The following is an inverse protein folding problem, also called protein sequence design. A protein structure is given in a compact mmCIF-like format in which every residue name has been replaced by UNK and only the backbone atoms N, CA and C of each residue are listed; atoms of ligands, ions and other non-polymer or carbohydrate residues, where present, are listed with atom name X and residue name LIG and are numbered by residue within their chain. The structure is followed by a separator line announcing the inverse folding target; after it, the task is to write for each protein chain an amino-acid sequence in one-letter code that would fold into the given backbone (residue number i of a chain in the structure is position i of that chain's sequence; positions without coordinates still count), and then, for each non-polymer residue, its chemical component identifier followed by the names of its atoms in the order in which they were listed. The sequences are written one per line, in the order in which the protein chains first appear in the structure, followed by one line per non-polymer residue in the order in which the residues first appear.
data_IF_628215543525
#
_entry.id   IF_628215543525
#
_cell.length_a   1.000
_cell.length_b   1.000
_cell.length_c   1.000
_cell.angle_alpha   90.00
_cell.angle_beta   90.00
_cell.angle_gamma   90.00
#
_symmetry.space_group_name_H-M   'P 1'
#
loop_
_entity.id
_entity.type
_entity.pdbx_description
1 polymer ?
#
# COMPACT_ATOMS: atom_id res chain seq x y z
N UNK A 1 55.28 16.21 56.91
CA UNK A 1 55.55 15.70 56.10
C UNK A 1 54.85 15.31 55.04
N UNK A 2 54.07 16.38 54.18
CA UNK A 2 52.53 16.07 53.52
C UNK A 2 52.69 16.46 52.31
N UNK A 3 53.42 15.51 51.05
CA UNK A 3 53.95 15.47 49.70
C UNK A 3 52.28 15.66 49.02
N UNK A 4 51.88 16.97 48.21
CA UNK A 4 51.14 16.90 47.42
C UNK A 4 51.36 16.52 46.17
N UNK A 5 50.34 15.82 45.11
CA UNK A 5 50.29 14.60 43.86
C UNK A 5 49.49 16.10 43.14
N UNK A 6 50.27 16.69 42.52
CA UNK A 6 49.31 17.26 41.01
C UNK A 6 49.12 16.45 40.36
N UNK A 7 47.86 16.48 40.02
CA UNK A 7 46.98 15.60 38.92
C UNK A 7 46.83 16.35 37.59
N UNK A 8 47.58 16.34 36.75
CA UNK A 8 47.34 17.16 35.36
C UNK A 8 46.60 16.72 34.67
N UNK A 9 45.50 17.28 34.15
CA UNK A 9 44.24 16.75 33.19
C UNK A 9 44.73 17.14 32.19
N UNK A 10 44.64 16.54 31.11
CA UNK A 10 45.09 16.54 29.67
C UNK A 10 43.14 16.40 29.39
N UNK A 11 42.42 17.67 28.70
CA UNK A 11 41.62 17.26 27.91
C UNK A 11 41.44 17.06 26.39
N UNK A 12 41.66 16.46 26.12
CA UNK A 12 41.51 15.84 24.63
C UNK A 12 40.50 16.49 23.44
N UNK A 13 41.00 18.05 22.70
CA UNK A 13 39.61 18.63 22.03
C UNK A 13 39.52 17.89 21.14
N UNK A 14 38.32 16.93 21.02
CA UNK A 14 38.33 16.32 19.21
C UNK A 14 37.21 17.33 18.68
N UNK A 15 37.96 18.15 17.88
CA UNK A 15 37.26 18.91 17.26
C UNK A 15 36.82 18.05 15.70
N UNK A 16 35.16 17.88 16.02
CA UNK A 16 34.55 16.64 14.62
C UNK A 16 34.13 18.48 13.66
N UNK A 17 35.03 17.96 12.64
CA UNK A 17 35.01 18.37 11.56
C UNK A 17 33.59 18.18 10.93
N UNK A 18 32.15 18.88 10.73
CA UNK A 18 31.07 18.64 10.01
C UNK A 18 31.46 19.18 8.38
N UNK A 19 31.89 18.17 7.60
CA UNK A 19 32.24 18.34 6.26
C UNK A 19 30.41 19.26 5.95
N UNK A 20 30.80 19.62 4.32
CA UNK A 20 29.45 20.27 3.74
C UNK A 20 28.49 19.21 3.52
N UNK A 21 27.47 18.85 3.82
CA UNK A 21 26.09 17.66 3.50
C UNK A 21 26.11 18.28 2.21
N UNK A 22 25.93 16.65 1.40
CA UNK A 22 26.00 17.18 -0.07
C UNK A 22 24.68 17.54 -0.47
N UNK A 23 24.18 18.54 -1.09
CA UNK A 23 22.63 19.00 -1.20
C UNK A 23 22.00 18.17 -1.74
N UNK A 24 20.86 18.23 -0.66
CA UNK A 24 19.57 17.22 -1.36
C UNK A 24 19.34 17.68 -2.66
N UNK A 25 19.21 16.56 -4.17
CA UNK A 25 18.88 17.04 -5.25
C UNK A 25 17.20 17.57 -5.17
N UNK A 26 17.27 19.00 -5.97
CA UNK A 26 16.29 19.92 -6.56
C UNK A 26 15.54 19.88 -7.19
N UNK A 27 15.83 18.80 -8.11
CA UNK A 27 14.55 18.46 -9.26
C UNK A 27 13.47 17.72 -8.63
N UNK A 28 12.09 18.25 -9.92
CA UNK A 28 10.99 16.81 -9.76
C UNK A 28 11.51 15.74 -9.58
N UNK A 29 11.50 14.96 -8.77
CA UNK A 29 11.58 12.99 -8.53
C UNK A 29 10.71 12.74 -9.35
N UNK A 30 11.34 11.81 -10.49
CA UNK A 30 9.87 10.89 -11.62
C UNK A 30 9.64 10.00 -10.33
N UNK A 31 7.88 10.27 -10.51
CA UNK A 31 7.07 9.31 -9.13
C UNK A 31 7.69 8.06 -9.12
N UNK A 32 7.82 7.67 -7.98
CA UNK A 32 8.24 6.54 -7.31
C UNK A 32 6.90 5.53 -7.91
N UNK A 33 7.34 4.32 -8.78
CA UNK A 33 6.12 3.35 -8.91
C UNK A 33 6.66 2.56 -8.31
N UNK A 34 5.73 1.68 -7.48
CA UNK A 34 6.02 -0.05 -7.21
C UNK A 34 6.01 -0.59 -8.07
N UNK A 35 6.93 -1.81 -8.71
CA UNK A 35 6.56 -2.57 -9.62
C UNK A 35 6.42 -4.27 -8.85
N UNK A 36 5.71 -4.85 -9.79
CA UNK A 36 5.52 -6.59 -9.34
C UNK A 36 7.20 -7.47 -9.72
N UNK A 37 7.27 -8.35 -8.74
CA UNK A 37 8.42 -9.15 -8.69
C UNK A 37 8.12 -10.67 -9.06
N UNK A 38 8.12 -11.72 -9.65
CA UNK A 38 8.23 -12.53 -9.72
C UNK A 38 8.45 -13.70 -8.99
N UNK A 39 7.96 -14.56 -8.29
CA UNK A 39 8.86 -16.15 -7.60
C UNK A 39 9.69 -16.09 -8.00
N UNK A 40 10.17 -16.05 -9.10
CA UNK A 40 11.16 -16.90 -9.95
C UNK A 40 12.49 -15.95 -9.91
N UNK A 41 11.77 -14.83 -9.85
CA UNK A 41 13.08 -13.56 -10.07
C UNK A 41 13.50 -13.57 -8.33
N UNK A 42 12.65 -13.11 -7.69
CA UNK A 42 12.77 -13.06 -5.95
C UNK A 42 13.81 -14.09 -5.88
N UNK A 43 13.32 -15.56 -6.17
CA UNK A 43 14.46 -17.07 -5.68
C UNK A 43 15.60 -16.51 -6.39
N UNK A 44 15.80 -16.05 -7.79
CA UNK A 44 17.24 -15.44 -8.00
C UNK A 44 17.72 -14.36 -6.95
N UNK A 45 17.48 -13.40 -6.92
CA UNK A 45 17.90 -12.47 -5.79
C UNK A 45 18.38 -13.03 -5.04
N UNK A 46 17.73 -13.90 -3.58
CA UNK A 46 18.06 -14.37 -2.72
C UNK A 46 19.48 -15.83 -2.82
N UNK A 47 19.42 -16.10 -4.52
CA UNK A 47 20.89 -17.19 -4.67
C UNK A 47 21.74 -16.45 -4.99
N UNK A 48 21.18 -15.23 -5.95
CA UNK A 48 22.45 -14.23 -6.06
C UNK A 48 23.12 -13.06 -4.76
N UNK A 49 22.65 -13.69 -3.66
CA UNK A 49 22.77 -12.61 -2.52
C UNK A 49 22.91 -10.83 -3.19
N UNK A 50 21.89 -10.64 -3.91
CA UNK A 50 21.41 -9.32 -3.48
C UNK A 50 21.02 -8.74 -2.56
N UNK A 51 21.25 -7.18 -2.08
CA UNK A 51 20.83 -6.70 -1.36
C UNK A 51 19.31 -6.34 -1.53
N UNK A 52 18.24 -6.73 -0.47
CA UNK A 52 17.00 -6.15 -0.27
C UNK A 52 16.28 -6.57 0.96
N UNK A 53 15.66 -5.92 1.31
CA UNK A 53 14.79 -6.23 2.45
C UNK A 53 13.22 -7.14 2.06
N UNK A 54 12.90 -8.02 3.17
CA UNK A 54 11.94 -8.54 2.37
C UNK A 54 10.77 -8.35 3.82
N UNK A 55 9.33 -8.15 3.53
CA UNK A 55 8.75 -8.13 4.35
C UNK A 55 7.17 -8.97 4.36
N UNK A 56 6.81 -9.68 5.40
CA UNK A 56 5.68 -10.20 5.17
C UNK A 56 4.79 -9.70 5.91
N UNK A 57 3.81 -9.44 5.12
CA UNK A 57 2.41 -8.37 5.91
C UNK A 57 1.26 -9.04 6.00
N UNK A 58 1.21 -10.41 6.06
CA UNK A 58 -0.21 -11.17 6.34
C UNK A 58 -0.83 -10.41 7.87
N UNK A 59 -1.87 -10.34 7.51
CA UNK A 59 -2.42 -10.27 8.86
C UNK A 59 -2.14 -11.28 10.13
N UNK A 60 -2.49 -12.63 9.80
CA UNK A 60 -2.63 -13.23 11.17
C UNK A 60 -0.79 -13.62 11.52
N UNK A 61 -0.65 -13.56 12.73
CA UNK A 61 0.62 -13.82 13.14
C UNK A 61 1.38 -15.25 13.38
N UNK A 62 0.14 -16.34 13.06
CA UNK A 62 0.42 -17.29 13.70
C UNK A 62 0.60 -18.60 12.16
N UNK A 63 0.50 -17.75 10.68
CA UNK A 63 0.74 -18.47 9.47
C UNK A 63 2.00 -18.00 9.07
N UNK A 64 2.83 -16.83 9.87
CA UNK A 64 3.81 -16.46 9.48
C UNK A 64 4.90 -17.15 10.78
N UNK A 65 4.66 -17.87 12.18
CA UNK A 65 5.27 -18.50 12.53
C UNK A 65 5.56 -20.19 12.15
N UNK A 66 4.24 -20.51 11.23
CA UNK A 66 4.20 -21.55 10.65
C UNK A 66 5.35 -21.82 9.56
N UNK A 67 5.43 -20.74 8.71
CA UNK A 67 6.66 -20.59 8.01
C UNK A 67 5.86 -19.59 7.02
N UNK A 68 7.56 -18.72 6.52
CA UNK A 68 7.71 -17.20 6.01
C UNK A 68 9.06 -17.71 4.48
N UNK A 69 8.79 -16.88 3.91
CA UNK A 69 9.87 -16.85 2.76
C UNK A 69 11.22 -16.75 3.85
N UNK A 70 12.45 -16.87 3.50
CA UNK A 70 13.78 -17.33 4.31
C UNK A 70 14.23 -15.49 3.87
N UNK A 71 14.72 -14.70 4.96
CA UNK A 71 14.61 -13.48 6.18
C UNK A 71 13.67 -12.29 5.74
N UNK A 72 12.48 -13.04 5.45
CA UNK A 72 11.42 -12.03 5.53
C UNK A 72 11.09 -11.44 7.38
N UNK A 73 11.23 -10.44 7.14
CA UNK A 73 10.76 -9.77 8.75
C UNK A 73 9.09 -9.92 8.54
N UNK A 74 8.56 -9.94 9.49
CA UNK A 74 7.03 -9.85 9.98
C UNK A 74 6.93 -8.38 10.38
N UNK A 75 5.64 -7.87 9.93
CA UNK A 75 4.67 -6.34 10.19
C UNK A 75 3.20 -7.06 10.18
N UNK A 76 2.49 -6.93 11.12
CA UNK A 76 1.09 -7.50 10.95
C UNK A 76 1.02 -5.78 10.33
N UNK A 77 0.00 -6.36 9.24
CA UNK A 77 -0.78 -5.24 9.06
C UNK A 77 -1.45 -4.26 9.32
N UNK A 78 -2.29 -4.42 10.24
CA UNK A 78 -3.38 -4.23 11.37
C UNK A 78 -2.75 -3.23 12.27
N UNK A 79 -1.44 -3.37 12.22
CA UNK A 79 -0.25 -2.37 13.36
C UNK A 79 -0.20 -1.17 12.16
N UNK A 80 -0.52 -1.06 11.05
CA UNK A 80 -0.52 0.31 10.32
C UNK A 80 -1.77 1.26 10.42
N UNK A 81 -2.50 1.33 10.95
CA UNK A 81 -4.06 1.61 11.43
C UNK A 81 -4.13 1.72 12.66
N UNK A 82 -5.19 2.99 12.89
CA UNK A 82 -5.73 3.35 14.46
C UNK A 82 -6.86 3.60 13.90
N UNK A 83 -7.34 3.97 15.52
CA UNK A 83 -8.62 4.50 15.45
C UNK A 83 -8.21 6.13 15.26
N UNK A 84 -9.45 6.94 14.17
CA UNK A 84 -9.02 8.31 14.42
C UNK A 84 -10.19 9.05 14.78
N UNK A 85 -10.65 10.37 15.59
CA UNK A 85 -11.59 10.52 15.86
C UNK A 85 -13.22 10.23 15.64
N UNK A 86 -12.74 8.68 16.57
CA UNK A 86 -14.22 7.67 16.65
C UNK A 86 -14.45 6.95 15.71
N UNK A 87 -13.58 6.79 14.17
CA UNK A 87 -13.24 6.21 12.71
C UNK A 87 -12.60 5.17 13.01
N UNK A 88 -12.97 3.93 12.58
CA UNK A 88 -12.14 2.98 12.90
C UNK A 88 -10.92 2.94 11.79
N UNK A 89 -9.82 1.70 11.78
CA UNK A 89 -8.84 1.92 10.34
C UNK A 89 -8.82 2.84 10.04
N UNK A 90 -7.90 3.96 10.57
CA UNK A 90 -8.09 5.18 9.79
C UNK A 90 -5.97 4.92 9.79
N UNK A 91 -5.49 6.07 9.03
CA UNK A 91 -3.86 5.95 8.78
C UNK A 91 -3.37 6.79 9.48
N UNK A 92 -2.50 5.97 10.49
CA UNK A 92 -1.75 6.99 11.37
C UNK A 92 -0.67 7.85 10.99
N UNK A 93 -0.89 8.79 11.98
CA UNK A 93 0.55 9.67 11.68
C UNK A 93 1.61 9.00 11.01
N UNK A 94 2.31 10.30 10.07
CA UNK A 94 3.39 9.91 9.30
C UNK A 94 4.50 9.38 10.21
N UNK A 95 5.42 10.26 10.65
CA UNK A 95 6.48 9.80 12.41
C UNK A 95 6.02 8.42 12.81
N UNK A 96 4.82 7.75 12.99
CA UNK A 96 5.02 6.61 13.11
C UNK A 96 5.09 5.43 12.28
N UNK A 97 4.98 5.59 10.89
CA UNK A 97 5.37 4.82 10.17
C UNK A 97 7.07 4.61 9.74
N UNK A 98 7.58 6.03 9.61
CA UNK A 98 8.79 6.30 10.01
C UNK A 98 9.28 5.25 10.82
N UNK A 99 9.12 5.52 12.26
CA UNK A 99 9.58 4.77 13.23
C UNK A 99 9.63 3.20 12.79
N UNK A 100 8.57 2.82 12.41
CA UNK A 100 7.64 1.22 12.09
C UNK A 100 9.10 0.29 10.74
N UNK A 101 9.25 1.73 9.49
CA UNK A 101 10.07 1.55 8.55
C UNK A 101 11.75 1.50 9.10
N UNK A 102 12.01 2.08 9.82
CA UNK A 102 13.34 1.91 10.36
C UNK A 102 13.33 1.00 11.17
N UNK A 103 12.84 0.76 12.26
CA UNK A 103 13.10 -0.79 13.06
C UNK A 103 12.25 -1.81 12.25
N UNK A 104 12.11 -1.78 11.03
CA UNK A 104 12.20 -2.82 10.19
C UNK A 104 13.69 -2.98 9.06
N UNK A 105 14.37 -2.26 9.61
CA UNK A 105 15.69 -2.10 8.75
C UNK A 105 15.20 -1.64 7.25
N UNK A 106 14.03 -1.36 6.95
CA UNK A 106 13.88 -0.81 5.75
C UNK A 106 15.20 0.59 5.42
N UNK A 107 15.90 0.43 4.47
CA UNK A 107 16.92 1.09 4.20
C UNK A 107 16.65 2.06 2.40
N UNK A 108 17.07 2.75 2.01
CA UNK A 108 16.57 3.95 1.17
C UNK A 108 17.00 3.30 -0.20
N UNK A 109 18.37 3.13 0.44
CA UNK A 109 19.84 2.90 -0.45
C UNK A 109 19.02 1.18 -1.41
N UNK A 110 18.53 0.51 -0.75
CA UNK A 110 18.32 -1.06 -1.60
C UNK A 110 16.62 -1.22 -0.93
N UNK A 111 16.40 -2.34 -2.16
CA UNK A 111 15.02 -2.62 -2.89
C UNK A 111 14.56 -3.12 -1.62
N UNK A 112 13.48 -2.79 -1.23
CA UNK A 112 11.88 -3.23 -0.43
C UNK A 112 11.28 -4.58 -1.37
N UNK A 113 11.07 -5.85 -1.11
CA UNK A 113 9.98 -6.77 -0.73
C UNK A 113 8.83 -6.72 -0.68
N UNK A 114 7.50 -6.49 -0.23
CA UNK A 114 6.59 -7.01 0.01
C UNK A 114 5.93 -8.16 -0.24
N UNK A 115 4.94 -8.91 0.51
CA UNK A 115 4.19 -10.17 -0.21
C UNK A 115 3.48 -10.25 1.37
N UNK A 116 2.14 -10.55 1.17
CA UNK A 116 1.07 -10.98 1.99
C UNK A 116 0.67 -12.20 1.54
N UNK A 117 -0.92 -13.00 1.79
CA UNK A 117 -0.45 -14.25 1.57
C UNK A 117 -1.07 -14.68 0.24
N UNK A 118 -1.14 -13.56 -0.73
CA UNK A 118 -1.75 -13.80 -1.83
C UNK A 118 -2.99 -13.99 -2.17
N UNK A 119 -3.29 -15.44 -2.53
CA UNK A 119 -5.13 -15.69 -3.35
C UNK A 119 -5.96 -14.77 -2.52
N UNK A 120 -6.13 -14.39 -1.41
CA UNK A 120 -7.39 -13.75 -0.81
C UNK A 120 -7.17 -12.52 -0.85
N UNK A 121 -5.67 -12.31 0.12
CA UNK A 121 -5.47 -10.71 0.77
C UNK A 121 -3.94 -10.09 0.33
N UNK A 122 -3.98 -10.04 -0.95
CA UNK A 122 -2.79 -9.27 -1.82
C UNK A 122 -2.92 -7.71 -1.38
N UNK A 123 -4.00 -7.79 -0.95
CA UNK A 123 -4.34 -6.50 -0.46
C UNK A 123 -3.04 -5.75 0.76
N UNK A 124 -3.20 -6.34 1.60
CA UNK A 124 -2.11 -6.30 3.08
C UNK A 124 -0.62 -5.71 2.28
N UNK A 125 -0.68 -6.28 0.81
CA UNK A 125 1.11 -6.10 0.42
C UNK A 125 1.31 -4.94 -0.12
N UNK A 126 -0.29 -4.42 -0.95
CA UNK A 126 -0.41 -3.56 -1.82
C UNK A 126 -0.54 -2.46 -1.45
N UNK A 127 -1.19 -1.98 0.53
CA UNK A 127 -1.08 -1.64 1.44
C UNK A 127 0.25 -0.70 2.03
N UNK A 128 1.30 -1.59 2.51
CA UNK A 128 2.63 -1.45 2.37
C UNK A 128 3.38 -0.96 1.10
N UNK A 129 2.79 -1.65 0.17
CA UNK A 129 3.72 -0.78 -1.35
C UNK A 129 3.36 0.92 -0.98
N UNK A 130 2.42 0.80 -0.99
CA UNK A 130 1.89 2.50 -1.92
C UNK A 130 2.11 2.92 -0.07
N UNK A 131 2.15 3.01 1.25
CA UNK A 131 2.79 3.68 2.30
C UNK A 131 4.17 3.79 1.78
N UNK A 132 5.13 2.91 1.36
CA UNK A 132 6.58 2.80 0.99
C UNK A 132 6.82 3.94 -0.13
N UNK A 133 5.91 4.03 -1.24
CA UNK A 133 5.65 4.84 -2.04
C UNK A 133 5.35 6.00 -1.63
N UNK A 134 4.51 6.51 -0.67
CA UNK A 134 4.37 7.44 -0.21
C UNK A 134 5.27 8.32 0.59
N UNK A 135 6.30 8.01 1.13
CA UNK A 135 7.76 8.29 1.12
C UNK A 135 9.06 8.74 0.58
N UNK A 136 8.59 8.08 -0.65
CA UNK A 136 9.28 8.33 -1.57
C UNK A 136 10.37 7.08 -2.01
N UNK A 137 10.15 5.69 -1.30
CA UNK A 137 11.25 5.22 -1.49
C UNK A 137 11.11 4.52 -2.62
N UNK A 138 12.14 4.36 -3.78
CA UNK A 138 12.94 4.89 -4.70
C UNK A 138 12.50 3.05 -5.16
N UNK A 139 12.60 1.83 -4.68
CA UNK A 139 12.16 0.25 -5.41
C UNK A 139 12.03 -0.22 -4.33
N UNK A 140 10.09 -0.27 -4.89
CA UNK A 140 9.14 -0.91 -4.08
C UNK A 140 8.98 -2.30 -5.01
N UNK A 141 8.95 -3.58 -4.58
CA UNK A 141 8.10 -4.73 -5.48
C UNK A 141 7.47 -4.85 -4.70
N UNK A 142 5.93 -5.32 -5.36
CA UNK A 142 5.17 -6.31 -4.76
C UNK A 142 5.29 -8.08 -5.04
N UNK A 143 5.58 -8.67 -4.79
CA UNK A 143 5.75 -10.40 -4.80
C UNK A 143 4.33 -10.47 -5.37
N UNK A 144 4.51 -11.17 -6.94
CA UNK A 144 3.45 -11.52 -7.74
C UNK A 144 3.16 -12.38 -6.88
N UNK A 145 1.70 -13.03 -7.03
CA UNK A 145 0.88 -14.60 -5.78
C UNK A 145 1.15 -14.66 -4.89
N UNK A 146 2.17 -13.66 -3.94
CA UNK A 146 2.75 -13.85 -2.58
C UNK A 146 3.08 -15.26 -1.94
N UNK A 147 2.56 -15.27 -0.54
CA UNK A 147 3.13 -16.39 -0.24
C UNK A 147 2.89 -17.59 -0.77
N UNK A 148 1.46 -18.09 -1.09
CA UNK A 148 0.97 -18.86 -1.50
C UNK A 148 1.32 -19.63 -3.02
N UNK A 149 1.60 -18.49 -3.76
CA UNK A 149 2.41 -19.18 -4.83
C UNK A 149 3.20 -19.48 -4.60
N UNK A 150 4.32 -18.74 -3.74
CA UNK A 150 5.49 -19.20 -3.46
C UNK A 150 5.73 -20.70 -3.06
N UNK A 151 4.67 -20.89 -1.95
CA UNK A 151 4.35 -22.63 -1.37
C UNK A 151 3.93 -23.49 -1.90
N UNK A 152 3.01 -22.77 -3.16
CA UNK A 152 2.97 -24.23 -4.14
C UNK A 152 4.05 -24.78 -5.51
N UNK A 153 4.84 -23.40 -5.41
CA UNK A 153 5.82 -23.89 -5.99
C UNK A 153 7.27 -24.68 -5.22
N UNK A 154 6.93 -24.96 -4.38
CA UNK A 154 7.54 -26.02 -3.53
C UNK A 154 8.66 -24.79 -3.11
N UNK A 155 9.05 -23.50 -3.15
CA UNK A 155 10.24 -23.13 -2.59
C UNK A 155 10.47 -22.56 -1.33
N UNK A 156 11.85 -22.74 -0.90
CA UNK A 156 12.55 -22.60 0.49
C UNK A 156 11.60 -22.22 1.54
N UNK A 157 11.14 -22.43 1.94
CA UNK A 157 10.20 -21.62 3.49
C UNK A 157 10.97 -21.88 4.67
N UNK A 158 11.33 -20.62 5.79
CA UNK A 158 12.24 -20.74 6.94
C UNK A 158 11.05 -20.44 8.35
N UNK A 159 11.90 -20.69 9.35
CA UNK A 159 11.24 -20.49 10.29
C UNK A 159 11.92 -19.62 11.56
N UNK A 160 13.46 -19.53 11.35
CA UNK A 160 13.80 -18.27 12.29
C UNK A 160 13.79 -17.28 11.68
N UNK A 161 13.27 -16.70 12.41
CA UNK A 161 13.08 -14.48 12.80
C UNK A 161 14.64 -14.38 11.91
N UNK A 162 14.27 -13.44 10.82
CA UNK A 162 15.63 -12.37 10.47
C UNK A 162 16.24 -11.88 11.88
N UNK A 163 17.47 -11.62 11.74
CA UNK A 163 18.17 -10.45 12.58
C UNK A 163 17.95 -9.41 12.34
N UNK A 164 17.16 -8.30 12.56
CA UNK A 164 17.16 -6.74 11.89
C UNK A 164 17.87 -5.95 12.56
N UNK A 165 18.73 -5.32 11.77
CA UNK A 165 19.28 -4.20 12.38
C UNK A 165 18.73 -2.77 11.77
N UNK A 166 18.13 -1.79 13.03
CA UNK A 166 17.46 -0.61 12.63
C UNK A 166 17.88 0.02 11.94
N UNK A 167 17.36 0.55 10.82
CA UNK A 167 17.85 1.74 9.69
C UNK A 167 17.35 3.29 10.10
N UNK A 168 18.07 4.20 9.05
CA UNK A 168 17.59 5.86 9.49
C UNK A 168 16.69 5.66 9.30
N UNK A 169 15.86 6.80 9.48
CA UNK A 169 14.07 7.17 9.05
C UNK A 169 14.44 7.35 7.71
N UNK A 170 13.20 7.48 6.94
CA UNK A 170 12.99 7.90 5.66
C UNK A 170 13.40 8.94 5.51
N UNK A 171 14.59 9.70 4.56
CA UNK A 171 14.82 10.85 4.00
C UNK A 171 13.62 11.95 3.65
N UNK A 172 12.76 10.99 3.20
CA UNK A 172 11.65 12.00 2.83
C UNK A 172 10.25 12.33 3.97
N UNK A 173 8.99 13.25 3.33
CA UNK A 173 8.29 13.44 3.74
C UNK A 173 6.43 12.63 3.15
N UNK A 174 6.01 12.13 4.31
CA UNK A 174 4.97 11.12 3.41
C UNK A 174 3.79 12.09 2.72
N UNK A 175 3.63 11.91 1.52
CA UNK A 175 3.22 12.40 1.00
C UNK A 175 1.86 11.19 0.53
N UNK A 176 1.11 11.14 0.48
CA UNK A 176 -0.03 10.22 0.30
C UNK A 176 -1.14 10.64 -1.28
N UNK A 177 -1.28 9.72 -2.31
CA UNK A 177 -1.89 10.45 -3.30
C UNK A 177 -3.36 10.13 -2.63
N UNK A 178 -4.17 11.38 -1.75
CA UNK A 178 -5.28 11.05 -0.55
C UNK A 178 -6.38 11.64 -1.43
N UNK A 179 -7.44 11.48 -1.59
CA UNK A 179 -9.10 12.45 -1.29
C UNK A 179 -9.25 12.49 -0.11
N UNK A 180 -9.73 13.72 0.58
CA UNK A 180 -11.11 13.69 1.45
C UNK A 180 -12.09 13.76 1.31
N UNK A 181 -13.17 13.83 2.39
CA UNK A 181 -14.42 13.76 2.12
C UNK A 181 -15.38 14.89 1.53
N UNK A 182 -14.48 16.06 1.32
CA UNK A 182 -14.44 17.17 0.70
C UNK A 182 -14.62 17.07 -0.69
N UNK A 183 -13.25 16.27 -0.89
CA UNK A 183 -12.64 15.85 -2.02
C UNK A 183 -13.86 14.80 -2.83
N UNK A 184 -14.68 13.89 -2.24
CA UNK A 184 -15.16 12.80 -2.58
C UNK A 184 -17.07 13.26 -2.92
N UNK A 185 -17.19 14.74 -1.81
CA UNK A 185 -18.45 15.18 -2.46
C UNK A 185 -18.74 16.37 -3.42
N UNK A 186 -17.55 16.82 -3.32
CA UNK A 186 -17.39 17.75 -5.01
C UNK A 186 -17.52 16.58 -6.10
N UNK A 187 -16.65 15.67 -5.94
CA UNK A 187 -16.42 14.54 -7.04
C UNK A 187 -18.13 13.86 -7.15
N UNK A 188 -19.08 13.98 -6.82
CA UNK A 188 -20.56 13.45 -6.97
C UNK A 188 -20.92 14.51 -6.82
N UNK A 189 -21.15 15.75 -6.81
CA UNK A 189 -22.02 17.26 -6.94
C UNK A 189 -21.73 17.49 -8.28
N UNK A 190 -20.09 17.49 -9.07
CA UNK A 190 -20.14 17.32 -9.78
C UNK A 190 -19.52 17.23 -11.34
N UNK A 191 -19.50 15.65 -10.68
CA UNK A 191 -19.23 14.57 -11.61
C UNK A 191 -17.89 14.86 -12.39
N UNK A 192 -17.32 15.24 -11.65
CA UNK A 192 -15.94 15.86 -12.36
C UNK A 192 -14.56 14.62 -12.11
N UNK A 193 -14.96 13.40 -11.41
CA UNK A 193 -13.97 12.41 -11.53
C UNK A 193 -14.90 10.97 -11.20
N UNK A 194 -14.30 10.01 -11.71
CA UNK A 194 -14.47 8.30 -11.59
C UNK A 194 -14.57 7.85 -10.43
N UNK A 195 -15.62 7.26 -9.52
CA UNK A 195 -15.38 6.97 -8.13
C UNK A 195 -15.62 5.69 -8.64
N UNK A 196 -14.34 5.13 -7.75
CA UNK A 196 -14.68 3.45 -7.81
C UNK A 196 -14.51 2.81 -6.73
N UNK A 197 -15.26 2.15 -6.75
CA UNK A 197 -15.38 0.88 -5.62
C UNK A 197 -14.65 -0.60 -5.45
N UNK A 198 -14.21 -0.73 -4.64
CA UNK A 198 -13.23 -1.90 -4.86
C UNK A 198 -13.78 -2.97 -3.85
N UNK A 199 -14.89 -2.43 -2.95
CA UNK A 199 -15.12 -3.56 -2.41
C UNK A 199 -15.93 -4.93 -3.35
N UNK A 200 -16.47 -5.78 -2.53
CA UNK A 200 -17.69 -6.67 -2.78
C UNK A 200 -18.61 -6.18 -3.95
N UNK A 201 -18.93 -6.91 -4.65
CA UNK A 201 -20.22 -6.77 -5.22
C UNK A 201 -21.30 -6.49 -4.57
N UNK A 202 -21.80 -7.58 -3.24
CA UNK A 202 -22.63 -7.67 -2.34
C UNK A 202 -22.62 -6.62 -1.31
N UNK A 203 -21.53 -5.75 -0.90
CA UNK A 203 -21.36 -4.50 -0.46
C UNK A 203 -22.03 -3.67 -1.00
N UNK A 204 -21.56 -3.53 -2.27
CA UNK A 204 -21.68 -2.36 -3.16
C UNK A 204 -23.12 -2.39 -3.60
N UNK A 205 -23.88 -3.19 -3.70
CA UNK A 205 -25.22 -3.74 -4.31
C UNK A 205 -26.35 -3.10 -2.92
N UNK A 206 -25.69 -3.07 -1.43
CA UNK A 206 -26.33 -3.23 -0.29
C UNK A 206 -27.03 -4.49 0.87
N UNK A 207 -26.29 -5.63 -0.10
CA UNK A 207 -26.91 -6.98 0.42
C UNK A 207 -26.28 -7.09 1.40
N UNK A 208 -25.04 -6.54 1.52
CA UNK A 208 -24.32 -6.90 2.40
C UNK A 208 -23.45 -5.96 3.20
N UNK A 209 -22.55 -5.96 4.08
CA UNK A 209 -22.03 -4.76 4.56
C UNK A 209 -21.68 -5.15 6.23
N UNK A 210 -21.07 -3.98 7.06
CA UNK A 210 -20.58 -3.84 8.53
C UNK A 210 -21.18 -2.33 8.78
N UNK A 211 -20.76 -1.81 8.16
CA UNK A 211 -21.16 -0.33 8.29
C UNK A 211 -22.88 -0.38 8.59
N UNK A 212 -23.08 1.19 8.98
CA UNK A 212 -24.42 1.01 9.12
C UNK A 212 -25.30 1.28 8.49
N UNK A 213 -24.58 2.12 7.63
CA UNK A 213 -25.57 2.11 6.26
C UNK A 213 -25.13 1.26 4.99
N UNK A 214 -25.72 0.63 4.48
CA UNK A 214 -24.93 -0.25 2.83
C UNK A 214 -25.56 0.54 1.57
N UNK A 215 -24.72 0.14 0.76
CA UNK A 215 -24.56 0.47 -0.77
C UNK A 215 -23.37 1.28 -0.88
N UNK A 216 -23.50 2.07 -1.61
CA UNK A 216 -22.67 2.65 -2.49
C UNK A 216 -22.47 4.39 -2.43
N UNK A 217 -21.44 4.68 -2.65
CA UNK A 217 -21.47 6.32 -3.17
C UNK A 217 -22.60 6.85 -4.53
N UNK A 218 -23.09 7.81 -4.34
CA UNK A 218 -23.87 7.59 -5.62
C UNK A 218 -22.50 7.68 -6.70
N UNK A 219 -23.05 7.34 -7.91
CA UNK A 219 -22.66 7.35 -9.07
C UNK A 219 -20.87 6.95 -9.32
N UNK A 220 -20.53 5.73 -8.05
CA UNK A 220 -19.72 5.21 -8.14
C UNK A 220 -19.90 4.01 -9.16
N UNK A 221 -18.70 3.37 -9.48
CA UNK A 221 -18.55 1.90 -10.23
C UNK A 221 -18.25 1.27 -9.71
N UNK A 222 -18.77 -0.47 -9.80
CA UNK A 222 -18.52 -1.61 -8.80
C UNK A 222 -16.72 -2.09 -9.60
N UNK A 223 -16.16 -2.02 -9.22
CA UNK A 223 -15.08 -2.60 -10.03
C UNK A 223 -14.16 -3.52 -8.22
N UNK A 224 -14.38 -4.78 -8.01
CA UNK A 224 -14.06 -5.65 -7.05
C UNK A 224 -12.73 -5.80 -7.32
N UNK A 225 -11.93 -5.64 -6.03
CA UNK A 225 -10.42 -5.83 -6.43
C UNK A 225 -10.00 -7.04 -6.67
N UNK A 226 -10.60 -7.95 -6.72
CA UNK A 226 -10.16 -9.45 -7.22
C UNK A 226 -10.27 -9.32 -8.58
N UNK A 227 -11.23 -8.79 -9.08
CA UNK A 227 -11.20 -8.93 -10.41
C UNK A 227 -9.59 -8.49 -11.60
N UNK A 228 -8.63 -7.71 -10.81
CA UNK A 228 -7.67 -7.76 -11.38
C UNK A 228 -6.81 -8.96 -11.25
N UNK A 229 -7.07 -10.03 -10.85
CA UNK A 229 -6.49 -11.56 -10.71
C UNK A 229 -6.55 -12.17 -11.32
N UNK A 230 -5.69 -12.67 -11.82
CA UNK A 230 -5.83 -13.97 -13.32
C UNK A 230 -5.45 -15.62 -12.61
N UNK A 231 -5.47 -16.57 -12.93
CA UNK A 231 -5.58 -18.09 -12.19
C UNK A 231 -3.91 -17.84 -13.09
N UNK A 232 -3.02 -18.40 -12.51
CA UNK A 232 -1.73 -18.99 -13.00
C UNK A 232 -1.17 -20.05 -12.44
N UNK A 233 -1.56 -21.39 -13.13
CA UNK A 233 -1.12 -22.11 -12.65
C UNK A 233 -2.39 -22.60 -11.18
N UNK A 234 -1.35 -23.05 -10.00
CA UNK A 234 -2.12 -23.04 -8.86
C UNK A 234 -2.58 -21.71 -7.93
N UNK A 235 -1.76 -20.88 -8.55
CA UNK A 235 -1.95 -19.46 -7.73
C UNK A 235 -2.61 -18.24 -9.03
N UNK A 236 -2.81 -17.46 -7.75
CA UNK A 236 -3.50 -16.28 -8.54
C UNK A 236 -2.64 -14.96 -8.57
N UNK A 237 -2.68 -14.56 -9.54
CA UNK A 237 -1.37 -13.61 -9.96
C UNK A 237 -2.15 -12.18 -10.42
N UNK A 238 -1.64 -10.69 -10.78
CA UNK A 238 -2.10 -9.96 -11.36
C UNK A 238 -2.27 -10.68 -13.05
N UNK A 239 -3.49 -9.63 -13.50
CA UNK A 239 -3.86 -9.97 -14.98
C UNK A 239 -2.69 -9.37 -16.01
N UNK A 240 -2.76 -9.45 -17.20
CA UNK A 240 -1.87 -9.36 -18.14
C UNK A 240 -2.07 -7.59 -18.56
N UNK A 241 -1.40 -6.62 -18.44
CA UNK A 241 -1.54 -5.06 -18.52
C UNK A 241 -2.65 -4.76 -19.17
N UNK A 242 -2.53 -5.34 -20.21
CA UNK A 242 -3.86 -5.28 -21.73
C UNK A 242 -5.12 -5.31 -21.02
N UNK A 243 -5.38 -6.77 -20.69
CA UNK A 243 -6.50 -7.10 -19.80
C UNK A 243 -6.92 -6.26 -18.79
N UNK A 244 -6.12 -6.12 -17.42
CA UNK A 244 -6.31 -4.67 -17.01
C UNK A 244 -6.46 -3.61 -17.20
N UNK A 245 -6.21 -3.18 -18.24
CA UNK A 245 -6.38 -1.93 -19.08
C UNK A 245 -7.65 -1.87 -19.71
N UNK A 246 -8.23 -3.22 -20.60
CA UNK A 246 -9.80 -3.31 -20.94
C UNK A 246 -10.76 -3.23 -20.08
N UNK A 247 -10.56 -4.01 -18.87
CA UNK A 247 -11.42 -4.16 -17.87
C UNK A 247 -11.85 -2.38 -17.71
N UNK A 248 -10.70 -1.88 -16.45
CA UNK A 248 -10.91 -0.67 -16.07
C UNK A 248 -11.63 0.09 -17.02
N UNK A 249 -11.14 0.24 -18.77
CA UNK A 249 -11.78 1.60 -19.97
C UNK A 249 -13.18 1.22 -20.20
N UNK A 250 -13.73 -0.49 -20.25
CA UNK A 250 -15.03 -0.70 -20.70
C UNK A 250 -15.81 -0.38 -19.60
N UNK A 251 -15.36 0.31 -18.43
CA UNK A 251 -16.05 0.94 -17.57
C UNK A 251 -16.21 2.16 -17.25
N UNK A 252 -15.60 2.96 -18.32
CA UNK A 252 -15.05 4.28 -18.27
C UNK A 252 -13.68 4.37 -17.23
N UNK A 253 -13.40 4.09 -16.86
CA UNK A 253 -11.84 4.50 -16.03
C UNK A 253 -10.90 4.46 -17.21
N UNK A 254 -10.93 5.90 -16.96
CA UNK A 254 -9.80 5.84 -18.51
C UNK A 254 -8.69 7.13 -17.54
N UNK A 255 -7.61 7.00 -18.39
CA UNK A 255 -6.35 8.44 -17.89
C UNK A 255 -6.53 9.10 -18.16
N UNK A 256 -7.56 9.98 -18.56
CA UNK A 256 -7.32 11.11 -19.38
C UNK A 256 -8.48 11.78 -17.83
N UNK A 257 -9.16 11.05 -17.08
CA UNK A 257 -10.27 11.38 -15.84
C UNK A 257 -9.53 11.44 -14.49
N UNK A 258 -9.71 12.16 -13.81
CA UNK A 258 -9.62 11.82 -12.31
C UNK A 258 -10.15 10.83 -11.89
N UNK A 259 -9.56 10.11 -11.00
CA UNK A 259 -10.31 8.62 -10.35
C UNK A 259 -9.92 8.77 -9.04
N UNK A 260 -11.12 8.42 -8.27
CA UNK A 260 -11.27 8.09 -6.47
C UNK A 260 -11.11 7.01 -6.37
N UNK A 261 -10.73 6.13 -5.75
CA UNK A 261 -10.80 4.69 -5.28
C UNK A 261 -11.06 4.49 -3.78
N UNK A 262 -11.80 3.92 -3.63
CA UNK A 262 -12.59 3.55 -2.06
C UNK A 262 -13.11 2.16 -2.00
N UNK A 263 -12.99 1.66 -0.51
CA UNK A 263 -13.21 0.57 -0.02
C UNK A 263 -14.26 0.37 1.04
N UNK A 264 -13.98 -0.33 2.22
CA UNK A 264 -14.41 -0.18 3.58
C UNK A 264 -13.53 0.70 4.32
N UNK A 265 -11.92 0.41 4.26
CA UNK A 265 -10.75 0.70 5.02
C UNK A 265 -9.55 1.20 4.65
N UNK A 266 -9.57 1.40 3.49
CA UNK A 266 -8.22 1.84 2.44
C UNK A 266 -7.96 0.76 2.02
N UNK A 267 -7.60 -0.47 2.47
CA UNK A 267 -6.52 -1.86 2.32
C UNK A 267 -6.90 -2.27 0.41
N UNK A 268 -8.11 -2.58 0.34
CA UNK A 268 -9.07 -2.83 -0.66
C UNK A 268 -8.50 -1.85 -1.92
N UNK A 269 -8.79 -0.52 -1.52
CA UNK A 269 -8.43 0.43 -2.78
C UNK A 269 -6.96 0.72 -2.82
N UNK A 270 -6.31 0.05 -2.23
CA UNK A 270 -4.84 0.30 -2.46
C UNK A 270 -4.04 -0.77 -3.89
N UNK A 271 -5.40 -1.90 -3.83
CA UNK A 271 -5.35 -2.88 -4.69
C UNK A 271 -5.67 -2.25 -5.88
N UNK A 272 -6.80 -1.97 -6.22
CA UNK A 272 -7.44 -1.24 -7.42
C UNK A 272 -6.00 0.04 -7.94
N UNK A 273 -5.54 0.94 -6.77
CA UNK A 273 -5.41 2.01 -6.67
C UNK A 273 -3.74 1.36 -7.36
N UNK A 274 -2.94 0.54 -7.19
CA UNK A 274 -2.01 -0.26 -7.61
C UNK A 274 -2.00 -0.61 -9.03
N UNK A 275 -3.49 -1.01 -8.82
CA UNK A 275 -3.25 -1.16 -10.87
C UNK A 275 -3.44 -0.33 -11.77
N UNK A 276 -4.04 0.90 -11.46
CA UNK A 276 -4.46 2.38 -11.51
C UNK A 276 -3.22 2.67 -11.86
N UNK A 277 -2.68 3.05 -10.47
CA UNK A 277 -1.46 3.97 -11.20
C UNK A 277 -0.02 3.71 -11.22
N UNK A 278 0.41 2.23 -10.20
CA UNK A 278 1.49 1.96 -10.89
C UNK A 278 1.42 0.70 -11.99
N UNK A 279 1.06 0.15 -11.88
CA UNK A 279 0.77 -0.89 -12.94
C UNK A 279 0.77 -0.43 -14.97
N UNK A 280 -1.00 0.45 -14.83
CA UNK A 280 -1.15 1.18 -15.70
C UNK A 280 -0.61 2.72 -16.27
N UNK A 281 -0.12 3.14 -14.98
CA UNK A 281 0.34 4.56 -15.30
C UNK A 281 -0.53 5.64 -15.07
N UNK A 282 -1.64 5.20 -14.70
CA UNK A 282 -2.74 6.64 -14.69
C UNK A 282 -2.30 7.38 -14.20
N UNK A 283 -2.42 8.78 -14.28
CA UNK A 283 -1.93 10.25 -14.23
C UNK A 283 -2.47 10.53 -12.64
N UNK A 284 -3.78 10.44 -12.77
CA UNK A 284 -4.19 11.50 -11.87
C UNK A 284 -5.55 10.30 -10.87
N UNK A 285 -4.82 9.60 -9.87
CA UNK A 285 -5.79 8.02 -8.97
C UNK A 285 -5.37 8.68 -7.79
N UNK A 286 -6.48 8.98 -6.92
CA UNK A 286 -6.12 8.83 -5.29
C UNK A 286 -7.47 8.06 -4.76
N UNK A 287 -7.05 7.49 -3.33
CA UNK A 287 -7.87 7.20 -2.94
C UNK A 287 -8.52 7.96 -1.47
N UNK A 288 -9.82 7.43 -1.57
CA UNK A 288 -10.55 8.22 -0.39
C UNK A 288 -9.99 7.55 1.18
N UNK A 289 -9.37 7.89 1.90
CA UNK A 289 -8.56 7.50 2.83
C UNK A 289 -9.60 7.01 4.01
N UNK A 290 -10.91 7.96 4.32
CA UNK A 290 -11.99 7.61 5.12
C UNK A 290 -12.91 6.85 4.28
N UNK A 291 -12.37 6.39 3.42
CA UNK A 291 -13.01 5.31 2.90
C UNK A 291 -15.30 4.89 2.70
N UNK A 292 -15.63 4.09 3.02
CA UNK A 292 -16.92 4.09 2.99
C UNK A 292 -17.62 3.92 4.53
N UNK A 293 -16.65 3.89 5.57
CA UNK A 293 -16.76 3.89 6.99
C UNK A 293 -17.00 5.36 7.33
N UNK A 294 -16.34 5.95 6.70
CA UNK A 294 -16.58 7.33 6.79
C UNK A 294 -18.02 8.25 6.10
N UNK A 295 -18.00 7.54 5.14
CA UNK A 295 -19.28 8.30 4.32
C UNK A 295 -20.40 7.34 5.07
N UNK A 296 -20.38 6.41 4.92
CA UNK A 296 -21.44 5.44 5.95
C UNK A 296 -22.00 5.66 7.49
N UNK A 297 -21.18 6.30 7.96
CA UNK A 297 -21.48 7.16 9.28
C UNK A 297 -22.37 8.59 9.39
N UNK A 298 -22.02 9.15 7.61
CA UNK A 298 -22.71 10.66 7.90
C UNK A 298 -23.79 10.34 7.41
N UNK A 299 -25.28 10.65 8.03
CA UNK A 299 -26.33 10.63 7.63
C UNK A 299 -26.41 11.83 6.72
N UNK A 300 -26.15 13.24 6.52
CA UNK A 300 -26.34 14.30 5.89
C UNK A 300 -26.11 13.98 4.56
N UNK A 301 -25.06 12.62 4.00
CA UNK A 301 -24.31 12.18 2.83
C UNK A 301 -26.05 11.16 2.28
N UNK A 302 -25.74 11.07 0.51
CA UNK A 302 -26.23 10.45 0.01
C UNK A 302 -25.94 8.78 -0.04
N UNK A 303 -26.73 7.79 -0.55
CA UNK A 303 -26.15 6.39 -0.41
C UNK A 303 -27.33 5.58 -1.53
N UNK A 304 -26.58 5.49 -2.77
CA UNK A 304 -27.36 4.57 -4.03
C UNK A 304 -27.28 3.26 -2.96
N UNK A 305 -28.10 1.99 -3.67
CA UNK A 305 -27.89 1.03 -3.61
C UNK A 305 -28.96 0.09 -4.38
N UNK A 306 -28.26 -1.47 -5.10
CA UNK A 306 -28.47 -1.74 -5.86
C UNK A 306 -27.20 -2.13 -7.16
N UNK A 307 -27.25 -3.16 -8.29
CA UNK A 307 -26.41 -3.54 -8.93
C UNK A 307 -25.97 -2.12 -10.02
N UNK A 308 -24.17 -2.04 -10.34
CA UNK A 308 -23.98 -1.16 -11.65
C UNK A 308 -24.46 -1.05 -12.30
N UNK A 309 -25.08 0.25 -12.38
CA UNK A 309 -25.98 1.14 -13.49
C UNK A 309 -26.01 0.28 -14.75
N UNK A 310 -26.59 -0.93 -14.86
CA UNK A 310 -26.55 -1.18 -16.40
C UNK A 310 -26.76 -0.32 -17.55
N UNK A 311 -25.37 0.11 -17.96
CA UNK A 311 -25.32 0.95 -19.06
C UNK A 311 -26.22 2.36 -19.30
N UNK A 312 -26.47 3.22 -18.84
CA UNK A 312 -26.46 4.56 -19.02
C UNK A 312 -26.01 4.94 -20.34
N UNK A 313 -26.20 4.20 -21.26
CA UNK A 313 -25.90 4.75 -22.94
C UNK A 313 -27.12 5.94 -22.78
N UNK A 314 -26.41 6.39 -22.88
CA UNK A 314 -27.60 7.75 -23.20
C UNK A 314 -28.74 7.97 -24.14
N UNK A 315 -29.37 8.99 -23.17
CA UNK A 315 -31.16 9.05 -23.43
C UNK A 315 -30.43 10.85 -24.18
N UNK A 316 -30.85 10.09 -25.40
CA UNK A 316 -30.77 11.66 -26.00
C UNK A 316 -32.04 12.60 -25.60
N UNK A 317 -31.63 14.08 -25.56
CA UNK A 317 -32.70 14.97 -25.19
C UNK A 317 -33.52 15.33 -26.11
#
# INVERSE_FOLDING_TARGET
MRRALLMASWALLVSARTGPGAPAPTGPRAPVRPALISTEQLAEWQRSGKAFRLIDVRSDPFTYLKGHLPDAAYLNIETLRAADHGLPMQLLPADWYARIFARLGIRWDQPVVVYSAGETRNIDATFLAWLLASYGHPRVYLLDGGYFKWELEQRPIAKPYPKLVPAPPPPGRFRPEVATLDDVRRAVERRDAVLVDARPPDQFSGEAGAQIRHGHIPGAISHYWQDDLGQQGFGRVWQPLDSLRASYESQGVTPDKRIIVYCNATTEATHVFFALRYLLGYPDVRIYAGAWTEWAEREDLPVETGGPAEGRAGAPR
#
